data_IF_820017299004
#
_entry.id   IF_820017299004
#
_cell.length_a   1.000
_cell.length_b   1.000
_cell.length_c   1.000
_cell.angle_alpha   90.00
_cell.angle_beta   90.00
_cell.angle_gamma   90.00
#
_symmetry.space_group_name_H-M   'P 1'
#
loop_
_entity.id
_entity.type
_entity.pdbx_description
1 polymer ?
#
# COMPACT_ATOMS: atom_id res chain seq x y z
N UNK A 1 -6.20 -1.77 -18.39
CA UNK A 1 -5.70 -1.50 -16.96
C UNK A 1 -5.77 -2.56 -16.41
N UNK A 2 -4.19 -3.43 -15.95
CA UNK A 2 -3.76 -3.92 -15.51
C UNK A 2 -3.92 -4.32 -13.94
N UNK A 3 -4.42 -5.21 -13.22
CA UNK A 3 -4.06 -5.13 -11.19
C UNK A 3 -3.02 -5.91 -11.11
N UNK A 4 -2.51 -6.15 -10.40
CA UNK A 4 -1.10 -7.37 -9.84
C UNK A 4 -0.75 -7.19 -8.21
N UNK A 5 -1.98 -8.05 -7.42
CA UNK A 5 -1.52 -8.28 -6.01
C UNK A 5 -0.17 -8.35 -5.71
N UNK A 6 -0.24 -7.29 -4.81
CA UNK A 6 1.61 -6.58 -4.37
C UNK A 6 1.49 -7.11 -3.07
N UNK A 7 0.37 -7.02 -2.07
CA UNK A 7 0.43 -6.96 -0.55
C UNK A 7 -0.60 -7.35 -0.11
N UNK A 8 -0.79 -6.79 1.36
CA UNK A 8 -2.21 -6.95 2.13
C UNK A 8 -1.40 -5.49 3.25
N UNK A 9 -2.58 -5.56 3.76
CA UNK A 9 -2.56 -4.40 4.99
C UNK A 9 -2.70 -4.92 6.20
N UNK A 10 -1.50 -4.97 7.06
CA UNK A 10 -1.72 -5.30 8.33
C UNK A 10 -1.93 -4.63 9.51
N UNK A 11 -2.10 -3.69 9.46
CA UNK A 11 -2.36 -2.56 10.18
C UNK A 11 -2.54 -1.03 9.52
N UNK A 12 -3.96 -0.48 10.30
CA UNK A 12 -4.17 0.49 10.07
C UNK A 12 -4.17 1.45 11.42
N UNK A 13 -3.35 2.89 10.86
CA UNK A 13 -2.86 3.49 12.21
C UNK A 13 -4.25 5.23 12.14
N UNK A 14 -5.28 4.64 12.38
CA UNK A 14 -6.22 5.95 11.90
C UNK A 14 -6.26 7.20 12.18
N UNK A 15 -5.36 7.61 13.80
CA UNK A 15 -4.69 9.08 14.13
C UNK A 15 -3.99 9.67 12.96
N UNK A 16 -3.53 8.66 12.19
CA UNK A 16 -2.49 10.02 11.51
C UNK A 16 -2.66 9.28 9.93
N UNK A 17 -3.49 8.75 9.84
CA UNK A 17 -3.81 8.39 8.11
C UNK A 17 -3.05 7.10 7.56
N UNK A 18 -2.24 5.96 8.09
CA UNK A 18 -1.16 5.56 8.07
C UNK A 18 -1.77 4.07 7.33
N UNK A 19 -1.44 3.25 6.79
CA UNK A 19 -0.88 2.01 6.71
C UNK A 19 -0.17 0.90 6.57
N UNK A 20 -0.22 0.27 7.21
CA UNK A 20 1.29 -0.47 7.31
C UNK A 20 1.13 -2.16 6.16
N UNK A 21 1.68 -2.12 5.75
CA UNK A 21 1.58 -2.73 4.03
C UNK A 21 2.54 -3.71 3.61
N UNK A 22 2.74 -5.10 4.00
CA UNK A 22 3.89 -6.20 4.07
C UNK A 22 3.45 -6.42 1.95
N UNK A 23 4.53 -6.52 1.62
CA UNK A 23 4.62 -6.35 0.10
C UNK A 23 5.17 -8.01 0.15
N UNK A 24 3.86 -9.18 -0.64
CA UNK A 24 4.36 -10.22 -0.53
C UNK A 24 4.58 -10.48 -1.56
N UNK A 25 4.53 -9.57 -2.99
CA UNK A 25 5.13 -9.93 -4.33
C UNK A 25 5.31 -8.26 -4.79
N UNK A 26 6.15 -8.87 -6.11
CA UNK A 26 6.58 -7.37 -6.74
C UNK A 26 7.77 -6.35 -5.66
N UNK A 27 6.96 -5.06 -6.74
CA UNK A 27 7.84 -3.80 -5.97
C UNK A 27 6.76 -3.14 -6.09
N UNK A 28 7.00 -2.18 -5.23
CA UNK A 28 6.25 -0.77 -5.39
C UNK A 28 7.37 0.70 -4.92
N UNK A 29 6.81 1.62 -6.15
CA UNK A 29 8.18 2.87 -6.28
C UNK A 29 6.49 3.86 -5.73
N UNK A 30 7.39 4.97 -5.36
CA UNK A 30 6.88 6.36 -5.22
C UNK A 30 6.05 6.88 -6.47
N UNK A 31 5.11 7.24 -6.79
CA UNK A 31 4.60 7.84 -8.13
C UNK A 31 3.41 6.85 -9.00
N UNK A 32 3.42 5.45 -8.09
CA UNK A 32 2.70 4.14 -8.86
C UNK A 32 1.27 4.47 -8.08
N UNK A 33 0.59 3.80 -8.91
CA UNK A 33 -0.73 3.87 -8.58
C UNK A 33 -1.05 2.21 -7.97
N UNK A 34 -1.90 2.23 -6.60
CA UNK A 34 -2.63 1.20 -6.08
C UNK A 34 -3.64 1.10 -6.05
N UNK A 35 -4.46 -0.33 -5.75
CA UNK A 35 -5.98 -0.06 -5.72
C UNK A 35 -5.55 -0.76 -3.95
N UNK A 36 -6.79 -0.75 -3.42
CA UNK A 36 -6.79 -1.15 -1.89
C UNK A 36 -8.25 -1.55 -1.85
N UNK A 37 -8.49 -3.21 -1.89
CA UNK A 37 -9.43 -3.52 -1.97
C UNK A 37 -9.52 -4.59 -0.37
N UNK A 38 -10.61 -4.38 0.36
CA UNK A 38 -11.28 -5.04 1.76
C UNK A 38 -12.45 -5.24 1.51
N UNK A 39 -13.26 -5.92 2.43
CA UNK A 39 -14.72 -6.10 2.89
C UNK A 39 -15.56 -4.43 2.81
N UNK A 40 -14.68 -3.51 3.20
CA UNK A 40 -15.38 -2.38 3.55
C UNK A 40 -14.72 -1.23 2.21
N UNK A 41 -13.62 -1.87 1.93
CA UNK A 41 -12.66 -0.74 1.36
C UNK A 41 -12.31 -1.30 -0.25
N UNK A 42 -12.32 -0.01 -1.14
CA UNK A 42 -12.26 -0.17 -2.56
C UNK A 42 -11.96 1.42 -3.11
N UNK A 43 -10.70 1.45 -3.15
CA UNK A 43 -10.42 2.95 -3.59
C UNK A 43 -8.64 2.54 -4.51
N UNK A 44 -8.64 3.40 -5.41
CA UNK A 44 -7.25 3.91 -6.14
C UNK A 44 -6.79 5.33 -5.59
N UNK A 45 -5.18 5.44 -5.43
CA UNK A 45 -4.59 6.09 -5.20
C UNK A 45 -3.06 6.10 -5.60
N UNK A 46 -2.71 7.23 -5.80
CA UNK A 46 -1.21 7.32 -6.08
C UNK A 46 -0.48 7.25 -4.94
N UNK A 47 1.17 7.02 -4.56
CA UNK A 47 1.70 6.88 -3.93
C UNK A 47 2.88 7.92 -3.89
N UNK A 48 2.49 8.65 -2.58
CA UNK A 48 3.17 10.48 -2.64
C UNK A 48 4.24 9.80 -1.90
N UNK A 49 4.22 9.36 -0.55
CA UNK A 49 5.21 8.67 0.22
C UNK A 49 5.57 7.47 0.82
N UNK A 50 6.62 7.08 1.16
CA UNK A 50 6.69 5.78 1.56
C UNK A 50 7.75 5.54 2.38
N UNK A 51 7.85 4.89 3.83
CA UNK A 51 8.50 4.46 4.37
C UNK A 51 9.15 3.09 5.25
N UNK A 52 10.00 2.51 5.24
CA UNK A 52 10.05 1.38 5.71
C UNK A 52 11.50 1.43 6.92
N UNK A 53 10.80 1.30 8.11
CA UNK A 53 11.46 1.16 9.69
C UNK A 53 11.52 2.70 9.82
N UNK A 54 11.27 3.63 9.76
CA UNK A 54 10.48 5.28 9.67
C UNK A 54 11.38 5.83 9.25
N UNK A 55 12.12 5.03 7.85
CA UNK A 55 12.82 6.27 6.61
C UNK A 55 12.31 6.12 5.63
N UNK A 56 11.89 7.35 4.83
CA UNK A 56 11.51 7.41 3.89
C UNK A 56 12.30 7.24 2.48
N UNK A 57 11.89 6.07 1.74
CA UNK A 57 12.10 5.16 0.65
C UNK A 57 11.41 5.47 -0.19
N UNK A 58 12.56 5.53 -2.08
CA UNK A 58 12.02 5.73 -2.86
C UNK A 58 11.13 4.31 -3.66
N UNK A 59 11.33 2.94 -3.45
CA UNK A 59 10.41 1.99 -3.69
C UNK A 59 11.19 0.91 -2.70
N UNK A 60 10.39 -0.42 -2.56
CA UNK A 60 10.48 -1.49 -1.77
C UNK A 60 10.17 -2.58 -2.33
N UNK A 61 10.93 -3.82 -2.30
CA UNK A 61 10.24 -4.64 -2.54
C UNK A 61 9.55 -6.22 -1.88
N UNK A 62 9.56 -7.42 -2.38
CA UNK A 62 8.99 -8.56 -1.96
C UNK A 62 9.50 -8.73 -0.47
N UNK A 63 8.87 -8.48 0.79
CA UNK A 63 8.95 -9.05 1.90
C UNK A 63 9.63 -7.54 3.15
N UNK A 64 9.24 -6.55 2.28
CA UNK A 64 9.26 -5.12 2.84
C UNK A 64 7.93 -5.23 3.21
N UNK A 65 8.16 -4.60 4.54
CA UNK A 65 6.60 -3.86 5.24
C UNK A 65 6.63 -2.55 5.49
N UNK A 66 6.29 -1.59 4.43
CA UNK A 66 6.24 -0.41 3.83
C UNK A 66 4.89 0.78 5.02
N UNK A 67 5.03 1.50 4.82
CA UNK A 67 3.94 2.51 5.02
C UNK A 67 3.43 3.50 4.76
N UNK A 68 2.14 3.56 4.36
CA UNK A 68 2.16 5.08 3.54
C UNK A 68 0.86 5.35 3.95
N UNK A 69 0.51 6.88 3.79
CA UNK A 69 -0.55 7.88 3.42
C UNK A 69 -1.47 7.15 2.72
N UNK A 70 -2.93 7.18 3.53
CA UNK A 70 -4.08 6.30 2.67
C UNK A 70 -5.12 7.48 2.73
N UNK A 71 -5.60 7.59 1.69
CA UNK A 71 -6.58 8.82 1.77
C UNK A 71 -8.35 8.38 2.24
N UNK A 72 -8.43 7.08 2.26
CA UNK A 72 -9.62 6.41 3.11
C UNK A 72 -9.33 5.24 3.77
N UNK A 73 -10.12 5.24 4.97
CA UNK A 73 -9.77 4.17 5.93
C UNK A 73 -9.71 2.77 5.23
N UNK A 74 -8.63 2.08 5.82
CA UNK A 74 -8.34 0.45 5.37
C UNK A 74 -8.24 -0.63 6.43
N UNK A 75 -8.45 -1.37 6.28
CA UNK A 75 -8.44 -2.63 7.72
C UNK A 75 -7.45 -3.83 7.25
N UNK A 76 -6.84 -4.32 8.28
CA UNK A 76 -6.31 -5.64 8.39
C UNK A 76 -6.94 -6.57 7.37
N UNK A 77 -6.10 -7.30 6.24
CA UNK A 77 -5.85 -7.87 5.36
C UNK A 77 -6.25 -7.55 4.12
N UNK A 78 -6.68 -6.20 4.13
CA UNK A 78 -7.17 -5.61 2.70
C UNK A 78 -6.11 -6.25 1.84
N UNK A 79 -6.62 -6.22 0.74
CA UNK A 79 -5.63 -6.62 -0.47
C UNK A 79 -5.01 -5.31 -1.59
N UNK A 80 -3.85 -5.68 -1.41
CA UNK A 80 -3.11 -4.11 -1.83
C UNK A 80 -2.70 -4.83 -3.23
N UNK A 81 -3.27 -4.28 -4.69
CA UNK A 81 -2.88 -4.11 -5.88
C UNK A 81 -2.03 -3.54 -6.21
N UNK A 82 -1.05 -3.49 -7.81
CA UNK A 82 -0.27 -2.50 -8.25
C UNK A 82 -1.30 -2.39 -9.42
N UNK A 83 -1.60 -1.12 -10.16
CA UNK A 83 -2.34 -0.66 -11.04
C UNK A 83 -1.09 -0.85 -12.27
N UNK A 84 -1.23 -1.24 -13.65
CA UNK A 84 -0.75 -1.00 -14.70
C UNK A 84 -1.45 -0.43 -15.73
N UNK A 85 -0.63 0.50 -16.51
CA UNK A 85 -1.47 0.36 -17.41
C UNK A 85 -1.67 2.44 -17.67
#
# INVERSE_FOLDING_TARGET
MEEHKIGEVIKFFGKIGVAAIRLTEGSLKVGEKIRIVGHTSDFFQVIDSMQVENASVQEAGKGADIGIKVKERVREHDTVYKVAG
#
